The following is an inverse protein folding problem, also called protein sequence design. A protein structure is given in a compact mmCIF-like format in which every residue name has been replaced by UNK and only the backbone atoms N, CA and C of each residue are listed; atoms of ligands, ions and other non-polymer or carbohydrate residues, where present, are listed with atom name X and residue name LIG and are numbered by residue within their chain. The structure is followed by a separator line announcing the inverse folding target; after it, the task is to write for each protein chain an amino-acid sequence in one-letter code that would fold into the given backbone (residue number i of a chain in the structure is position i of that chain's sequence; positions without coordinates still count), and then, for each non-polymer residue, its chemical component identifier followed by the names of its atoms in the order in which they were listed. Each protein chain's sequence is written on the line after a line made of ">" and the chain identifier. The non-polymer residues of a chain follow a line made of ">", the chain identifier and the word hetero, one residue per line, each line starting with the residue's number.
data_IF_726694878000
#
_entry.id   IF_726694878000
#
_cell.length_a   1.000
_cell.length_b   1.000
_cell.length_c   1.000
_cell.angle_alpha   90.00
_cell.angle_beta   90.00
_cell.angle_gamma   90.00
#
_symmetry.space_group_name_H-M   'P 1'
#
loop_
_entity.id
_entity.type
_entity.pdbx_description
1 polymer ?
#
# COMPACT_ATOMS: atom_id res chain seq x y z
N UNK A 1 -35.23 -12.36 -3.35
CA UNK A 1 -33.92 -11.44 -3.61
C UNK A 1 -34.18 -9.87 -3.24
N UNK A 2 -34.36 -9.71 -2.36
CA UNK A 2 -34.58 -7.81 -2.31
C UNK A 2 -32.87 -7.47 -2.20
N UNK A 3 -32.93 -7.06 -3.60
CA UNK A 3 -31.35 -6.26 -3.82
C UNK A 3 -32.21 -4.63 -3.00
N UNK A 4 -31.14 -4.79 -1.58
CA UNK A 4 -31.10 -3.75 -0.58
C UNK A 4 -30.33 -2.52 -1.57
N UNK A 5 -31.31 -1.86 -2.29
CA UNK A 5 -30.56 -0.45 -2.61
C UNK A 5 -29.70 0.27 -1.87
N UNK A 6 -28.32 -0.47 -1.10
CA UNK A 6 -27.67 0.03 0.03
C UNK A 6 -27.25 1.92 -0.32
N UNK A 7 -28.24 2.65 0.14
CA UNK A 7 -27.99 3.88 0.15
C UNK A 7 -25.82 4.06 0.38
N UNK A 8 -26.00 4.98 -0.93
CA UNK A 8 -24.34 4.96 -0.35
C UNK A 8 -24.36 5.92 0.71
N UNK A 9 -23.41 5.89 1.22
CA UNK A 9 -23.13 6.70 2.49
C UNK A 9 -22.42 7.46 2.35
N UNK A 10 -22.49 8.90 2.31
CA UNK A 10 -21.41 9.97 1.56
C UNK A 10 -20.15 9.26 2.73
N UNK A 11 -19.06 10.17 1.59
CA UNK A 11 -17.96 10.49 2.09
C UNK A 11 -17.56 11.22 2.79
N UNK A 12 -16.74 11.87 3.90
CA UNK A 12 -16.48 13.30 4.24
C UNK A 12 -15.35 13.47 5.16
N UNK A 13 -14.79 14.32 5.38
CA UNK A 13 -13.19 14.26 6.57
C UNK A 13 -13.80 13.53 7.50
N UNK A 14 -14.95 13.77 8.21
CA UNK A 14 -15.42 13.02 9.28
C UNK A 14 -15.36 11.82 8.98
N UNK A 15 -15.87 10.83 8.02
CA UNK A 15 -16.05 9.48 7.85
C UNK A 15 -14.76 8.68 6.93
N UNK A 16 -14.36 9.33 6.54
CA UNK A 16 -12.75 8.90 5.48
C UNK A 16 -12.32 7.58 6.57
N UNK A 17 -11.95 8.12 7.78
CA UNK A 17 -11.27 7.30 8.74
C UNK A 17 -12.02 6.13 9.02
N UNK A 18 -12.95 6.08 9.19
CA UNK A 18 -13.97 4.76 8.95
C UNK A 18 -14.09 3.64 8.12
N UNK A 19 -13.56 4.47 6.70
CA UNK A 19 -13.84 3.22 5.51
C UNK A 19 -13.14 2.38 5.64
N UNK A 20 -13.62 0.78 5.35
CA UNK A 20 -12.75 -0.35 5.31
C UNK A 20 -11.68 -0.06 4.15
N UNK A 21 -10.25 -0.55 4.16
CA UNK A 21 -9.24 -0.37 2.96
C UNK A 21 -9.68 -0.90 2.07
N UNK A 22 -10.25 -1.82 1.66
CA UNK A 22 -10.92 -2.08 0.42
C UNK A 22 -12.05 -1.50 -0.12
N UNK A 23 -12.43 -0.77 0.30
CA UNK A 23 -13.72 0.60 0.36
C UNK A 23 -13.03 1.34 -0.38
N UNK A 24 -11.56 1.73 0.45
CA UNK A 24 -10.77 2.93 0.07
C UNK A 24 -10.44 2.70 -0.89
N UNK A 25 -9.44 2.17 -1.38
CA UNK A 25 -9.23 1.75 -2.76
C UNK A 25 -10.12 1.45 -4.48
N UNK A 26 -11.21 1.16 -3.38
CA UNK A 26 -12.06 1.45 -4.51
C UNK A 26 -12.80 2.76 -4.97
N UNK A 27 -13.02 3.37 -3.99
CA UNK A 27 -13.41 4.88 -4.02
C UNK A 27 -12.48 5.83 -4.68
N UNK A 28 -11.05 5.59 -4.70
CA UNK A 28 -9.80 6.30 -5.24
C UNK A 28 -9.64 5.81 -6.42
N UNK A 29 -9.59 4.36 -6.75
CA UNK A 29 -9.50 4.24 -7.94
C UNK A 29 -10.91 4.40 -8.83
N UNK A 30 -11.96 4.56 -8.82
CA UNK A 30 -13.32 5.17 -8.85
C UNK A 30 -13.40 6.51 -9.58
N UNK A 31 -12.18 6.80 -9.19
CA UNK A 31 -12.21 8.68 -9.54
C UNK A 31 -11.08 9.02 -11.18
N UNK A 32 -9.99 7.51 -11.30
CA UNK A 32 -9.80 7.49 -12.73
C UNK A 32 -9.97 6.44 -13.28
N UNK A 33 -11.20 5.68 -13.45
CA UNK A 33 -11.19 4.52 -13.91
C UNK A 33 -11.72 4.22 -15.57
N UNK A 34 -11.82 5.68 -15.72
CA UNK A 34 -11.66 5.97 -17.63
C UNK A 34 -11.02 6.06 -18.13
N UNK A 35 -9.52 6.45 -17.19
CA UNK A 35 -8.34 6.63 -17.88
C UNK A 35 -7.54 5.09 -17.80
N UNK A 36 -7.59 4.75 -16.01
CA UNK A 36 -6.75 3.70 -15.85
C UNK A 36 -7.34 1.94 -16.37
N UNK A 37 -8.41 2.26 -17.38
CA UNK A 37 -8.73 1.12 -17.90
C UNK A 37 -8.00 1.09 -19.03
N UNK A 38 -7.54 1.85 -19.91
CA UNK A 38 -6.95 2.21 -20.86
C UNK A 38 -5.05 2.63 -20.25
N UNK A 39 -4.84 2.77 -18.89
CA UNK A 39 -3.31 2.61 -18.73
C UNK A 39 -2.77 1.17 -18.34
N UNK A 40 -1.47 0.55 -18.85
CA UNK A 40 -0.84 -0.28 -18.15
C UNK A 40 -0.71 -0.68 -17.55
N UNK A 41 -0.07 -1.64 -16.25
CA UNK A 41 -0.07 -1.22 -15.13
C UNK A 41 1.14 -0.88 -14.14
N UNK A 42 2.00 -0.68 -15.48
CA UNK A 42 3.51 -0.26 -15.33
C UNK A 42 3.35 1.31 -15.56
N UNK A 43 2.96 1.84 -16.14
CA UNK A 43 2.50 3.17 -15.67
C UNK A 43 1.68 3.60 -14.57
N UNK A 44 1.33 3.20 -14.34
CA UNK A 44 0.24 3.46 -13.12
C UNK A 44 1.73 3.23 -11.61
N UNK A 45 2.30 2.08 -11.52
CA UNK A 45 3.47 1.75 -10.94
C UNK A 45 4.45 2.72 -10.93
N UNK A 46 4.82 3.50 -12.01
CA UNK A 46 5.46 4.15 -12.50
C UNK A 46 5.28 5.76 -11.27
N UNK A 47 4.20 5.98 -11.46
CA UNK A 47 3.65 6.64 -10.50
C UNK A 47 3.62 7.06 -9.35
N UNK A 48 3.11 5.92 -8.70
CA UNK A 48 3.63 5.26 -7.21
C UNK A 48 5.27 5.45 -6.99
N UNK A 49 6.00 4.66 -7.98
CA UNK A 49 7.41 4.99 -7.89
C UNK A 49 7.81 6.23 -7.83
N UNK A 50 7.69 7.30 -8.55
CA UNK A 50 7.89 8.93 -8.48
C UNK A 50 7.13 9.48 -6.87
N UNK A 51 6.34 9.44 -7.00
CA UNK A 51 5.65 10.32 -5.39
C UNK A 51 6.62 9.62 -3.88
N UNK A 52 6.74 8.13 -4.78
CA UNK A 52 7.62 7.61 -3.37
C UNK A 52 9.17 8.16 -3.01
N UNK A 53 9.51 8.40 -4.56
CA UNK A 53 11.20 9.21 -3.99
C UNK A 53 10.68 10.64 -4.11
N UNK A 54 9.71 11.24 -4.36
CA UNK A 54 9.35 12.51 -3.65
C UNK A 54 9.22 13.19 -2.90
N UNK A 55 8.57 11.71 -2.17
CA UNK A 55 8.43 11.91 -0.36
C UNK A 55 9.59 11.98 0.26
N UNK A 56 10.99 10.80 -0.10
CA UNK A 56 12.50 10.81 0.23
C UNK A 56 12.93 12.42 0.33
N UNK A 57 12.27 13.13 -1.21
CA UNK A 57 13.64 14.27 -1.09
C UNK A 57 12.52 15.31 -0.24
N UNK A 58 11.38 15.55 -0.45
CA UNK A 58 10.81 16.16 0.38
C UNK A 58 10.72 15.87 2.11
N UNK A 59 11.25 14.87 2.40
CA UNK A 59 11.68 14.53 3.95
C UNK A 59 13.08 14.55 4.12
N UNK A 60 13.38 14.74 3.27
CA UNK A 60 14.88 14.98 2.93
C UNK A 60 15.11 16.81 3.41
N UNK A 61 14.31 17.57 2.68
CA UNK A 61 14.13 18.95 2.58
C UNK A 61 13.70 19.88 4.05
N UNK A 62 12.98 19.01 4.79
CA UNK A 62 12.28 19.46 6.32
C UNK A 62 13.70 19.13 7.43
N UNK A 63 14.87 19.00 6.94
CA UNK A 63 15.64 19.70 7.47
C UNK A 63 16.30 20.83 7.41
N UNK A 64 15.95 21.50 6.00
CA UNK A 64 16.39 23.10 5.76
C UNK A 64 15.07 24.36 6.23
N UNK A 65 15.89 24.92 6.61
CA UNK A 65 14.82 25.99 7.21
C UNK A 65 13.83 26.71 6.46
N UNK A 66 12.92 26.67 6.95
CA UNK A 66 11.46 26.98 5.61
C UNK A 66 11.04 26.36 4.74
N UNK A 67 11.54 24.74 4.60
CA UNK A 67 10.50 24.02 3.79
C UNK A 67 9.40 23.91 4.43
N UNK A 68 8.43 23.25 3.10
CA UNK A 68 6.95 23.65 3.76
C UNK A 68 6.83 21.87 4.01
N UNK A 69 6.18 21.54 5.13
CA UNK A 69 5.51 20.74 5.21
C UNK A 69 4.19 19.63 4.13
N UNK A 70 3.60 20.98 3.45
CA UNK A 70 2.19 20.43 3.11
C UNK A 70 2.86 20.20 1.51
N UNK A 71 4.21 19.98 1.28
CA UNK A 71 4.39 19.34 0.05
C UNK A 71 4.82 18.00 0.46
N UNK A 72 5.32 17.77 1.64
CA UNK A 72 5.51 16.15 2.10
C UNK A 72 4.17 15.68 2.23
N UNK A 73 2.95 16.30 2.56
CA UNK A 73 1.60 15.66 2.40
C UNK A 73 1.06 15.56 0.89
N UNK A 74 1.31 16.74 0.49
CA UNK A 74 0.63 16.50 -0.95
C UNK A 74 1.42 15.23 -1.89
N UNK A 75 3.21 14.75 -1.60
CA UNK A 75 3.69 13.32 -1.98
C UNK A 75 2.84 12.60 -1.58
N UNK A 76 2.59 12.50 -0.45
CA UNK A 76 2.16 11.12 0.51
C UNK A 76 0.59 10.97 0.29
N UNK A 77 -0.14 11.93 0.09
CA UNK A 77 -1.57 12.06 -0.90
C UNK A 77 -1.16 11.08 -2.15
N UNK A 78 -0.48 11.60 -3.24
CA UNK A 78 -0.30 11.27 -4.54
C UNK A 78 0.11 9.79 -4.49
N UNK A 79 1.43 9.70 -3.90
CA UNK A 79 1.46 8.62 -3.82
C UNK A 79 0.60 7.06 -3.26
N UNK A 80 0.12 7.54 -1.97
CA UNK A 80 -1.13 6.86 -1.48
C UNK A 80 -2.07 6.38 -3.12
N UNK A 81 -2.67 7.23 -3.30
CA UNK A 81 -3.38 7.09 -4.41
C UNK A 81 -3.27 6.31 -5.23
N UNK A 82 -1.82 6.30 -6.09
CA UNK A 82 -1.29 5.66 -7.63
C UNK A 82 -1.12 4.33 -6.67
N UNK A 83 -0.96 3.97 -5.01
CA UNK A 83 -0.56 2.99 -4.54
C UNK A 83 -1.64 2.06 -4.57
N UNK A 84 -3.00 2.78 -4.11
CA UNK A 84 -4.56 1.93 -4.34
C UNK A 84 -5.05 1.80 -5.77
N UNK A 85 -4.64 2.51 -6.58
CA UNK A 85 -5.03 2.33 -8.32
C UNK A 85 -3.67 1.42 -8.59
N UNK A 86 -2.91 1.14 -8.26
CA UNK A 86 -2.10 -0.19 -8.60
C UNK A 86 -2.95 -1.48 -8.06
N UNK A 87 -2.70 -1.46 -6.42
CA UNK A 87 -3.46 -2.48 -5.58
C UNK A 87 -4.69 -2.64 -6.78
N UNK A 88 -5.84 -2.01 -7.25
CA UNK A 88 -6.93 -2.21 -7.69
C UNK A 88 -6.48 -2.69 -9.16
N UNK A 89 -5.64 -2.43 -9.79
CA UNK A 89 -5.45 -3.13 -11.31
C UNK A 89 -4.19 -4.35 -11.19
N UNK A 90 -4.29 -4.77 -9.88
CA UNK A 90 -3.22 -6.03 -9.67
C UNK A 90 -4.64 -7.53 -9.07
N UNK A 91 -5.61 -6.40 -8.80
CA UNK A 91 -6.35 -7.88 -8.73
C UNK A 91 -7.08 -8.48 -9.75
N UNK A 92 -7.89 -9.76 -9.37
CA UNK A 92 -8.20 -10.97 -10.43
C UNK A 92 -7.49 -12.26 -10.12
N UNK A 93 -7.23 -12.95 -11.44
CA UNK A 93 -6.83 -14.51 -11.42
C UNK A 93 -5.40 -14.61 -12.22
N UNK A 94 -4.52 -14.92 -11.84
CA UNK A 94 -3.45 -15.30 -12.75
C UNK A 94 -3.86 -15.49 -14.00
N UNK A 95 -3.25 -14.88 -15.27
CA UNK A 95 -3.38 -15.28 -16.90
C UNK A 95 -4.73 -14.59 -17.14
N UNK A 96 -6.11 -14.52 -15.90
CA UNK A 96 -6.82 -13.56 -16.57
C UNK A 96 -6.52 -12.41 -16.84
N UNK A 97 -6.87 -12.23 -18.63
CA UNK A 97 -6.72 -10.94 -19.15
C UNK A 97 -7.67 -10.10 -18.94
N UNK A 98 -7.20 -8.65 -18.21
CA UNK A 98 -8.21 -7.34 -18.45
C UNK A 98 -7.63 -7.40 -19.21
N UNK A 99 -8.32 -6.62 -20.49
CA UNK A 99 -8.28 -5.95 -21.77
C UNK A 99 -6.67 -6.12 -22.62
N UNK A 100 -6.95 -4.99 -23.21
CA UNK A 100 -5.66 -5.15 -24.44
C UNK A 100 -4.53 -4.93 -24.51
N UNK A 101 -4.26 -5.32 -23.25
CA UNK A 101 -2.75 -5.01 -22.43
C UNK A 101 -1.61 -6.00 -22.83
N UNK A 102 -0.42 -5.78 -22.76
CA UNK A 102 1.07 -7.12 -23.06
C UNK A 102 -0.13 -8.16 -21.97
N UNK A 103 0.50 -9.32 -22.89
CA UNK A 103 0.19 -10.68 -22.15
C UNK A 103 0.67 -10.99 -20.89
N UNK A 104 2.06 -10.23 -20.47
CA UNK A 104 2.94 -9.93 -19.24
C UNK A 104 2.13 -9.33 -18.17
N UNK A 105 0.95 -8.56 -18.53
CA UNK A 105 0.42 -7.51 -17.41
C UNK A 105 -0.89 -8.80 -16.66
N UNK A 106 -1.06 -9.67 -17.22
CA UNK A 106 -1.80 -10.87 -16.90
C UNK A 106 -1.43 -11.69 -15.88
N UNK A 107 -0.21 -11.91 -15.97
CA UNK A 107 1.05 -12.38 -14.95
C UNK A 107 1.08 -11.92 -13.48
N UNK A 108 0.80 -10.47 -13.46
CA UNK A 108 1.03 -9.90 -12.71
C UNK A 108 -0.07 -9.87 -11.44
N UNK A 109 -0.29 -10.80 -10.19
CA UNK A 109 -1.77 -10.45 -9.81
C UNK A 109 -1.43 -10.55 -7.76
N UNK A 110 -2.39 -10.09 -7.86
CA UNK A 110 -2.20 -10.06 -5.73
C UNK A 110 -3.49 -11.33 -5.93
N UNK A 111 -2.84 -11.87 -4.48
CA UNK A 111 -4.04 -13.16 -3.98
C UNK A 111 -4.95 -12.53 -3.42
N UNK A 112 -5.23 -11.47 -3.00
CA UNK A 112 -6.71 -11.56 -1.99
C UNK A 112 -6.91 -9.54 -2.59
N UNK A 113 -7.11 -8.83 -1.45
CA UNK A 113 -7.02 -7.01 -0.99
C UNK A 113 -6.45 -6.54 -0.49
N UNK A 114 -6.41 -5.18 -0.21
CA UNK A 114 -5.61 -4.72 0.41
C UNK A 114 -5.42 -5.09 1.86
N UNK A 115 -6.68 -5.37 2.16
CA UNK A 115 -7.04 -5.59 3.85
C UNK A 115 -6.49 -6.80 3.91
N UNK A 116 -6.68 -7.90 2.96
CA UNK A 116 -5.72 -9.03 3.08
C UNK A 116 -4.20 -9.04 3.01
N UNK A 117 -3.55 -8.27 1.87
CA UNK A 117 -2.52 -8.08 1.90
C UNK A 117 -1.91 -7.71 3.17
N UNK A 118 -2.01 -6.91 4.06
CA UNK A 118 -1.78 -6.70 5.48
C UNK A 118 -1.86 -7.61 6.22
N UNK A 119 -2.89 -8.37 6.56
CA UNK A 119 -3.54 -8.77 7.47
C UNK A 119 -2.55 -10.39 7.24
N UNK A 120 -2.50 -10.62 6.66
CA UNK A 120 -1.83 -12.12 6.20
C UNK A 120 -0.21 -11.55 6.29
N UNK A 121 0.30 -10.31 6.67
CA UNK A 121 1.61 -10.04 7.00
C UNK A 121 1.63 -9.76 8.05
N UNK A 122 0.61 -9.21 8.67
CA UNK A 122 0.70 -8.62 10.17
C UNK A 122 -0.36 -8.28 10.80
N UNK A 123 -0.83 -9.95 11.27
CA UNK A 123 -1.90 -10.53 12.07
C UNK A 123 -1.66 -10.04 13.37
N UNK A 124 -1.49 -9.04 13.41
CA UNK A 124 -1.44 -8.65 15.26
C UNK A 124 0.20 -8.79 15.73
N UNK A 125 0.65 -9.08 15.28
CA UNK A 125 2.19 -9.61 15.16
C UNK A 125 3.47 -9.09 14.41
N UNK A 126 4.71 -8.72 14.58
CA UNK A 126 5.92 -8.61 13.47
C UNK A 126 6.30 -10.04 12.83
N UNK A 127 6.10 -10.04 12.12
CA UNK A 127 6.70 -10.94 11.37
C UNK A 127 7.92 -11.88 11.05
N UNK A 128 8.84 -10.84 11.92
CA UNK A 128 10.42 -10.94 11.97
C UNK A 128 10.57 -11.30 13.24
N UNK A 129 10.16 -10.52 14.41
CA UNK A 129 10.62 -11.05 15.88
C UNK A 129 9.84 -11.53 16.88
N UNK A 130 8.24 -11.61 16.36
CA UNK A 130 7.32 -11.81 16.97
C UNK A 130 6.30 -13.05 16.45
N UNK A 131 7.00 -13.60 15.07
CA UNK A 131 6.61 -14.93 14.60
C UNK A 131 6.64 -16.15 15.59
N UNK A 132 5.21 -16.65 15.65
CA UNK A 132 5.82 -17.81 16.82
C UNK A 132 6.17 -19.27 15.70
N UNK A 133 6.81 -20.53 16.46
CA UNK A 133 6.99 -21.27 16.07
C UNK A 133 5.91 -22.28 15.33
N UNK A 134 4.61 -21.76 15.63
CA UNK A 134 3.69 -22.61 15.04
C UNK A 134 2.35 -21.95 15.06
N UNK A 135 0.93 -21.84 13.96
CA UNK A 135 0.02 -20.87 14.35
C UNK A 135 -0.72 -21.32 15.46
N UNK A 136 -1.05 -20.21 15.76
CA UNK A 136 -2.22 -20.18 17.26
C UNK A 136 -2.80 -19.09 17.49
N UNK A 137 -4.09 -19.35 18.10
CA UNK A 137 -4.94 -18.12 17.92
C UNK A 137 -4.60 -16.96 18.93
N UNK A 138 -4.66 -16.03 18.76
CA UNK A 138 -4.26 -14.98 20.17
C UNK A 138 -5.36 -15.23 21.68
N UNK A 139 -4.58 -15.60 22.67
CA UNK A 139 -5.38 -15.49 23.60
C UNK A 139 -5.94 -14.30 24.14
N UNK A 140 -6.88 -13.93 24.98
CA UNK A 140 -7.09 -12.65 25.82
C UNK A 140 -5.98 -11.83 26.69
N UNK A 141 -4.89 -12.97 27.04
CA UNK A 141 -4.09 -12.19 27.61
C UNK A 141 -2.48 -12.05 26.90
N UNK A 142 -2.47 -12.41 25.40
CA UNK A 142 -1.78 -11.68 24.75
C UNK A 142 -2.36 -9.98 24.40
N UNK A 143 -0.84 -9.23 24.69
CA UNK A 143 -1.00 -7.99 24.16
C UNK A 143 -1.31 -8.06 22.39
N UNK A 144 -2.92 -7.56 21.89
CA UNK A 144 -2.79 -7.51 20.40
C UNK A 144 -1.59 -6.61 20.25
N UNK A 145 -1.01 -6.54 19.19
CA UNK A 145 0.17 -5.44 18.73
C UNK A 145 0.86 -5.58 19.66
N UNK A 146 1.61 -6.98 19.82
CA UNK A 146 3.29 -7.07 20.66
C UNK A 146 4.15 -6.03 19.85
N UNK A 147 4.78 -5.38 20.63
CA UNK A 147 5.70 -4.33 19.97
C UNK A 147 6.77 -4.89 19.24
N UNK A 148 7.05 -4.65 18.18
CA UNK A 148 8.51 -5.16 17.59
C UNK A 148 9.70 -5.14 18.23
N UNK A 149 10.20 -6.26 18.75
CA UNK A 149 11.78 -6.21 18.61
C UNK A 149 12.81 -6.32 18.02
N UNK A 150 12.38 -5.75 16.48
CA UNK A 150 14.01 -6.32 15.73
C UNK A 150 14.79 -5.52 15.54
N UNK A 151 14.62 -4.28 16.36
CA UNK A 151 15.84 -3.39 16.65
C UNK A 151 16.57 -3.91 18.08
N UNK A 152 16.52 -4.71 18.66
CA UNK A 152 17.07 -5.05 19.79
C UNK A 152 17.33 -6.20 19.29
N UNK A 153 17.70 -6.78 17.92
CA UNK A 153 18.26 -7.83 17.46
C UNK A 153 19.11 -7.91 15.61
N UNK A 154 19.54 -7.03 15.90
CA UNK A 154 20.54 -6.39 14.69
C UNK A 154 21.67 -7.43 14.26
N UNK A 155 21.60 -8.68 15.39
CA UNK A 155 22.27 -10.08 14.83
C UNK A 155 22.06 -10.87 14.36
N UNK A 156 20.96 -11.36 13.98
CA UNK A 156 20.14 -12.35 13.61
C UNK A 156 19.48 -11.77 11.92
N UNK A 157 19.82 -11.63 11.33
CA UNK A 157 19.94 -11.15 9.99
C UNK A 157 20.97 -12.02 8.93
N UNK A 158 21.01 -13.40 9.56
CA UNK A 158 21.60 -15.04 9.19
C UNK A 158 20.96 -14.74 7.70
N UNK A 159 21.25 -14.97 6.77
CA UNK A 159 20.99 -15.24 5.33
C UNK A 159 19.92 -16.14 5.65
N UNK A 160 18.54 -16.67 5.63
CA UNK A 160 17.73 -17.38 6.04
C UNK A 160 17.30 -18.09 4.92
N UNK A 161 17.47 -19.50 4.87
CA UNK A 161 17.00 -19.88 3.47
C UNK A 161 15.90 -19.52 2.99
N UNK A 162 15.79 -19.51 1.68
CA UNK A 162 14.02 -19.15 0.91
C UNK A 162 13.30 -19.80 1.64
N UNK A 163 13.65 -21.03 1.93
CA UNK A 163 12.50 -22.37 2.39
C UNK A 163 12.16 -21.73 4.25
N UNK A 164 12.84 -21.11 4.90
CA UNK A 164 12.69 -20.61 5.97
C UNK A 164 11.44 -19.75 6.13
N UNK A 165 11.86 -18.76 4.86
CA UNK A 165 11.19 -17.44 4.71
C UNK A 165 10.20 -17.81 4.27
N UNK A 166 9.75 -18.70 3.48
CA UNK A 166 8.19 -19.51 2.69
C UNK A 166 7.91 -19.90 4.17
N UNK A 167 8.14 -20.49 4.86
CA UNK A 167 7.44 -21.06 5.68
C UNK A 167 7.11 -20.31 7.37
N UNK A 168 7.79 -19.34 7.58
CA UNK A 168 7.39 -18.07 7.99
C UNK A 168 6.70 -17.10 7.26
N UNK A 169 6.20 -17.12 6.12
CA UNK A 169 4.89 -16.61 5.52
C UNK A 169 3.76 -17.21 5.47
N UNK A 170 4.09 -18.54 5.89
CA UNK A 170 2.92 -19.59 5.89
C UNK A 170 2.38 -19.69 7.21
N UNK A 171 2.96 -19.14 8.44
CA UNK A 171 2.64 -19.41 9.47
C UNK A 171 1.56 -18.14 9.86
N UNK A 172 2.25 -17.16 9.23
CA UNK A 172 2.28 -16.07 9.93
C UNK A 172 0.20 -15.91 9.01
N UNK A 173 0.39 -16.36 7.90
CA UNK A 173 -0.64 -16.56 7.09
C UNK A 173 -1.98 -17.03 7.73
N UNK A 174 -1.40 -18.17 8.05
CA UNK A 174 -2.64 -19.07 9.36
C UNK A 174 -2.76 -18.55 10.87
N UNK A 175 -1.68 -17.87 11.25
CA UNK A 175 -2.32 -16.85 12.42
C UNK A 175 -3.18 -15.85 11.82
N UNK A 176 -2.73 -15.05 10.72
CA UNK A 176 -4.07 -14.46 9.96
C UNK A 176 -5.64 -15.07 9.96
N UNK A 177 -5.66 -16.27 9.62
CA UNK A 177 -6.98 -16.82 9.47
C UNK A 177 -7.41 -17.26 11.04
N UNK A 178 -6.81 -18.14 11.55
CA UNK A 178 -6.85 -17.82 13.09
C UNK A 178 -7.27 -16.66 14.14
N UNK A 179 -7.37 -15.48 13.66
CA UNK A 179 -7.28 -13.93 14.06
C UNK A 179 -8.21 -13.37 13.19
N UNK A 180 -9.21 -14.06 12.66
CA UNK A 180 -9.80 -12.95 11.22
C UNK A 180 -10.76 -11.95 12.08
N UNK A 181 -11.26 -11.97 13.34
CA UNK A 181 -12.30 -11.43 14.08
C UNK A 181 -11.51 -10.12 14.34
N UNK A 182 -10.13 -9.89 14.85
CA UNK A 182 -9.59 -9.19 15.06
C UNK A 182 -9.03 -8.05 14.77
N UNK A 183 -9.14 -8.30 13.32
CA UNK A 183 -8.52 -7.79 11.67
C UNK A 183 -9.21 -6.27 12.21
N UNK A 184 -8.43 -4.89 11.60
CA UNK A 184 -8.41 -4.16 11.62
C UNK A 184 -9.76 -3.44 10.78
N UNK A 185 -10.39 -2.75 10.96
CA UNK A 185 -12.48 -2.60 10.14
C UNK A 185 -12.18 -1.41 8.79
N UNK A 186 -11.14 -0.62 9.47
CA UNK A 186 -10.99 0.79 9.11
C UNK A 186 -9.45 1.53 8.83
N UNK A 187 -9.19 2.39 7.58
CA UNK A 187 -8.00 2.36 7.76
C UNK A 187 -7.30 3.47 8.41
N UNK A 188 -7.83 3.96 9.88
CA UNK A 188 -7.04 4.82 10.98
C UNK A 188 -6.91 3.84 12.08
N UNK A 189 -7.51 2.22 12.00
CA UNK A 189 -7.38 1.71 12.81
C UNK A 189 -6.50 0.62 12.15
N UNK A 190 -6.20 0.67 10.84
CA UNK A 190 -5.01 -0.22 10.49
C UNK A 190 -3.49 0.92 11.05
N UNK A 191 -3.80 2.31 10.35
CA UNK A 191 -2.40 2.71 11.14
C UNK A 191 -2.54 2.84 12.59
N UNK A 192 -3.37 3.14 13.24
CA UNK A 192 -3.07 2.62 14.73
C UNK A 192 -2.40 1.61 14.80
N UNK A 193 -2.98 0.22 14.36
CA UNK A 193 -2.22 -0.81 14.78
C UNK A 193 -0.81 -1.08 14.21
N UNK A 194 -0.46 -0.57 13.18
CA UNK A 194 0.92 -0.67 12.74
C UNK A 194 1.81 0.39 13.61
N UNK A 195 0.87 1.97 13.81
CA UNK A 195 1.59 2.31 14.80
C UNK A 195 2.22 1.88 16.37
N UNK A 196 1.62 1.22 16.74
CA UNK A 196 1.39 0.08 17.65
C UNK A 196 2.04 -0.73 17.82
N UNK A 197 2.55 -1.44 16.84
CA UNK A 197 3.26 -2.69 16.67
C UNK A 197 4.54 -2.19 16.65
N UNK A 198 5.34 -0.96 15.75
CA UNK A 198 6.22 -0.66 15.24
C UNK A 198 6.64 1.03 16.15
N UNK A 199 6.02 1.15 17.22
CA UNK A 199 5.97 2.36 17.92
C UNK A 199 7.11 2.38 18.18
N UNK A 200 8.26 2.22 18.64
CA UNK A 200 9.78 1.70 19.22
C UNK A 200 10.79 2.12 17.98
N UNK A 201 10.46 1.83 16.68
CA UNK A 201 11.29 1.98 15.54
C UNK A 201 10.74 3.09 14.88
N UNK A 202 9.35 3.86 14.99
CA UNK A 202 8.97 4.84 14.58
C UNK A 202 9.59 6.00 14.97
N UNK A 203 9.61 5.97 16.76
CA UNK A 203 10.16 7.06 17.87
C UNK A 203 11.40 6.73 17.60
N UNK A 204 12.54 5.96 17.10
CA UNK A 204 13.87 6.02 16.57
C UNK A 204 14.34 6.34 15.57
N UNK A 205 13.61 5.57 14.29
CA UNK A 205 13.52 6.29 13.05
C UNK A 205 13.96 7.64 12.64
N UNK A 206 14.47 8.42 12.21
CA UNK A 206 14.21 9.69 11.34
C UNK A 206 13.33 9.62 10.42
N UNK A 207 12.38 10.63 10.05
CA UNK A 207 11.05 10.78 8.91
C UNK A 207 12.29 10.13 7.31
N UNK A 208 13.76 10.73 7.22
CA UNK A 208 14.64 10.46 6.06
C UNK A 208 14.50 8.60 6.14
N UNK A 209 14.92 8.40 7.18
CA UNK A 209 15.09 6.82 7.21
C UNK A 209 13.95 6.04 6.89
N UNK A 210 12.41 6.58 7.60
CA UNK A 210 11.19 5.74 7.10
C UNK A 210 11.23 6.22 5.78
N UNK A 211 11.27 6.75 5.22
CA UNK A 211 11.22 7.62 3.55
C UNK A 211 11.78 6.57 2.49
N UNK A 212 13.15 6.25 2.91
CA UNK A 212 14.06 5.72 2.43
C UNK A 212 13.73 4.09 2.76
N UNK A 213 13.17 3.35 3.77
CA UNK A 213 12.72 2.28 3.72
C UNK A 213 11.61 2.23 3.19
N UNK A 214 10.20 3.12 2.86
CA UNK A 214 9.84 3.06 1.74
C UNK A 214 9.68 2.87 0.42
N UNK A 215 11.27 3.53 -0.02
CA UNK A 215 11.39 3.76 -1.42
C UNK A 215 12.18 2.40 -1.76
N UNK A 216 12.57 1.59 -0.40
CA UNK A 216 13.69 0.14 -0.30
C UNK A 216 12.25 -0.81 -0.90
N UNK A 217 10.94 -0.67 0.01
CA UNK A 217 9.96 -1.70 -0.70
C UNK A 217 9.42 -1.32 -1.63
N UNK A 218 9.61 -0.31 -2.09
CA UNK A 218 8.75 0.36 -3.72
C UNK A 218 9.96 -0.35 -4.13
N UNK A 219 11.17 -0.72 -4.16
CA UNK A 219 12.12 -1.51 -5.15
C UNK A 219 12.19 -2.60 -5.13
N UNK A 220 11.60 -3.54 -4.09
CA UNK A 220 11.09 -4.73 -3.39
C UNK A 220 9.60 -5.26 -4.09
N UNK A 221 8.41 -4.50 -4.51
CA UNK A 221 7.72 -4.42 -4.97
C UNK A 221 7.80 -4.96 -6.24
N UNK A 222 8.94 -4.04 -7.20
CA UNK A 222 8.98 -3.92 -8.53
C UNK A 222 9.76 -5.29 -8.93
N UNK A 223 10.54 -5.61 -7.85
CA UNK A 223 11.55 -6.85 -8.16
C UNK A 223 10.34 -7.97 -8.10
N UNK A 224 9.35 -8.02 -7.36
CA UNK A 224 8.55 -8.88 -7.15
C UNK A 224 7.51 -9.29 -8.47
N UNK A 225 7.01 -7.94 -8.98
CA UNK A 225 6.49 -7.32 -10.25
C UNK A 225 7.18 -8.59 -11.40
N UNK A 226 8.45 -8.27 -11.24
CA UNK A 226 9.45 -8.72 -12.61
C UNK A 226 9.05 -9.85 -12.80
N UNK A 227 9.68 -10.45 -11.47
CA UNK A 227 9.56 -11.85 -10.89
C UNK A 227 7.93 -12.82 -11.61
N UNK A 228 7.23 -12.27 -11.44
CA UNK A 228 5.83 -12.62 -12.25
C UNK A 228 5.76 -13.53 -13.32
N UNK A 229 7.02 -12.81 -13.88
CA UNK A 229 6.58 -13.42 -15.41
C UNK A 229 8.34 -13.78 -16.28
N UNK A 230 8.95 -13.90 -15.42
CA UNK A 230 10.77 -14.47 -15.50
C UNK A 230 10.82 -14.87 -14.62
N UNK A 231 11.08 -16.42 -15.90
CA UNK A 231 11.20 -17.97 -15.13
C UNK A 231 12.86 -18.16 -15.67
N UNK A 232 13.32 -18.96 -14.71
CA UNK A 232 14.55 -19.75 -14.58
C UNK A 232 13.89 -21.07 -15.53
N UNK A 233 14.77 -22.07 -16.06
CA UNK A 233 14.50 -23.49 -16.82
C UNK A 233 14.14 -24.10 -15.41
N UNK A 234 14.98 -23.93 -14.45
CA UNK A 234 14.56 -24.73 -13.42
C UNK A 234 13.29 -24.75 -12.59
N UNK A 235 12.86 -23.62 -12.78
CA UNK A 235 11.35 -23.22 -12.20
C UNK A 235 10.37 -23.92 -13.36
N UNK A 236 10.71 -24.11 -14.55
CA UNK A 236 9.61 -25.17 -15.13
C UNK A 236 9.09 -26.36 -14.90
N UNK A 237 10.07 -26.77 -14.05
CA UNK A 237 9.42 -28.03 -13.72
C UNK A 237 8.31 -28.31 -12.24
N UNK A 238 8.01 -27.30 -12.04
CA UNK A 238 7.14 -27.00 -10.36
C UNK A 238 6.79 -25.48 -11.04
N UNK A 239 5.91 -25.22 -12.17
CA UNK A 239 5.50 -23.36 -12.55
C UNK A 239 4.76 -23.28 -11.46
N UNK A 240 3.49 -23.84 -11.03
CA UNK A 240 2.10 -23.38 -10.83
C UNK A 240 2.72 -23.45 -8.97
N UNK A 241 3.42 -24.40 -8.14
CA UNK A 241 4.14 -24.01 -7.14
C UNK A 241 4.85 -22.35 -7.08
N UNK A 242 5.82 -22.51 -7.94
CA UNK A 242 6.72 -21.34 -8.20
C UNK A 242 6.03 -20.30 -8.31
N UNK A 243 4.95 -19.72 -9.01
CA UNK A 243 3.79 -18.79 -8.96
C UNK A 243 3.14 -18.39 -7.95
N UNK A 244 2.76 -19.07 -7.37
CA UNK A 244 1.97 -18.59 -5.92
C UNK A 244 3.21 -18.56 -4.62
N UNK A 245 4.29 -19.09 -5.13
CA UNK A 245 5.33 -18.75 -3.88
C UNK A 245 5.49 -17.03 -4.44
N UNK A 246 6.03 -16.86 -5.56
CA UNK A 246 6.05 -15.12 -6.34
C UNK A 246 5.14 -14.01 -5.92
N UNK A 247 3.61 -14.73 -6.30
CA UNK A 247 2.12 -14.43 -5.74
C UNK A 247 2.62 -14.11 -4.02
N UNK A 248 2.80 -14.99 -3.17
CA UNK A 248 2.85 -14.77 -2.24
C UNK A 248 3.87 -13.65 -1.70
N UNK A 249 5.25 -13.51 -2.11
CA UNK A 249 6.28 -12.90 -1.62
C UNK A 249 5.65 -10.96 -2.68
N UNK A 250 5.01 -11.31 -3.89
CA UNK A 250 4.53 -10.11 -4.20
C UNK A 250 3.54 -9.35 -2.82
N UNK A 251 2.54 -9.75 -2.45
CA UNK A 251 1.28 -9.66 -1.00
C UNK A 251 2.18 -9.17 0.20
N UNK A 252 3.40 -9.82 0.25
CA UNK A 252 4.53 -9.44 1.63
C UNK A 252 5.13 -8.05 1.52
N UNK A 253 5.40 -7.89 -0.11
CA UNK A 253 6.19 -6.50 -0.34
C UNK A 253 5.27 -5.42 -0.55
N UNK A 254 4.21 -5.55 -1.03
CA UNK A 254 3.09 -4.83 -0.70
C UNK A 254 2.50 -4.69 0.07
N UNK A 255 1.85 -5.34 1.49
CA UNK A 255 2.15 -5.00 2.94
C UNK A 255 3.50 -4.55 3.25
N UNK A 256 4.58 -4.68 3.46
CA UNK A 256 5.73 -3.79 3.86
C UNK A 256 5.59 -2.46 3.18
N UNK A 257 5.16 -1.89 1.77
CA UNK A 257 5.25 -0.94 1.33
C UNK A 257 3.76 -0.23 2.46
N UNK A 258 2.85 -0.34 2.78
CA UNK A 258 1.97 -0.08 3.62
C UNK A 258 2.07 0.13 4.62
N UNK A 259 3.21 -1.22 5.35
CA UNK A 259 3.71 -0.52 6.73
C UNK A 259 4.28 0.26 6.74
N UNK A 260 5.32 0.71 6.12
CA UNK A 260 5.89 2.30 5.89
C UNK A 260 5.05 3.47 5.84
N UNK A 261 4.43 3.19 4.94
CA UNK A 261 3.42 4.20 4.63
C UNK A 261 2.81 4.97 5.85
N UNK A 262 2.32 3.44 6.49
CA UNK A 262 1.79 4.20 8.22
C UNK A 262 2.18 4.66 9.20
N UNK A 263 3.57 3.88 9.22
CA UNK A 263 4.72 4.62 9.73
C UNK A 263 5.17 6.16 9.36
N UNK A 264 5.51 6.38 8.47
CA UNK A 264 6.10 7.53 8.16
C UNK A 264 4.93 8.58 8.34
N UNK A 265 3.58 8.03 7.81
CA UNK A 265 2.16 9.29 8.53
C UNK A 265 2.39 9.52 9.76
N UNK A 266 2.57 8.63 10.91
CA UNK A 266 2.80 7.76 12.47
C UNK A 266 3.57 9.09 12.62
N UNK A 267 4.72 9.35 12.13
CA UNK A 267 6.05 10.01 12.59
C UNK A 267 5.91 11.26 12.16
N UNK A 268 4.74 11.89 11.56
CA UNK A 268 4.41 13.05 11.43
C UNK A 268 4.13 13.70 12.06
N UNK A 269 3.01 13.13 12.78
CA UNK A 269 2.00 13.33 14.15
C UNK A 269 3.58 13.46 15.39
N UNK A 270 4.19 13.33 15.10
CA UNK A 270 5.31 13.32 16.55
C UNK A 270 5.84 14.51 16.62
N UNK A 271 5.92 15.56 14.81
CA UNK A 271 6.57 16.40 14.82
C UNK A 271 5.85 17.55 14.98
N UNK A 272 4.44 17.30 14.84
CA UNK A 272 3.33 18.56 15.14
C UNK A 272 3.18 18.92 16.50
N UNK A 273 3.42 17.92 17.25
CA UNK A 273 2.61 17.77 18.71
C UNK A 273 4.13 18.51 19.52
N UNK A 274 5.29 18.97 18.74
CA UNK A 274 5.79 19.95 19.61
C UNK A 274 5.51 21.54 19.55
N UNK A 275 4.65 21.86 18.98
CA UNK A 275 4.19 22.88 18.95
C UNK A 275 2.81 23.57 19.26
N UNK A 276 1.65 22.50 19.00
CA UNK A 276 0.03 22.86 19.33
C UNK A 276 -0.70 21.30 19.32
N UNK A 277 -0.54 21.13 21.40
CA UNK A 277 -1.39 20.11 21.44
C UNK A 277 -2.88 20.10 20.76
N UNK A 278 -3.25 21.31 20.30
CA UNK A 278 -4.41 21.35 19.32
C UNK A 278 -4.98 20.91 18.17
N UNK A 279 -3.84 20.20 17.45
CA UNK A 279 -3.43 20.13 16.16
C UNK A 279 -3.48 17.99 16.86
N UNK A 280 -4.96 17.55 16.19
CA UNK A 280 -5.10 15.77 16.34
C UNK A 280 -3.86 14.97 15.34
N UNK A 281 -4.13 14.17 15.73
CA UNK A 281 -3.24 13.09 14.90
C UNK A 281 -3.12 12.87 13.51
N UNK A 282 -2.07 13.11 12.99
CA UNK A 282 -1.90 12.56 11.46
C UNK A 282 -2.49 11.63 10.93
N UNK A 283 -3.40 11.49 10.19
CA UNK A 283 -4.15 10.32 9.89
C UNK A 283 -3.75 10.33 8.28
N UNK A 284 -3.61 9.27 7.69
CA UNK A 284 -3.62 9.17 6.38
C UNK A 284 -4.77 9.36 5.84
N UNK A 285 -6.56 9.05 6.10
CA UNK A 285 -7.55 9.20 5.47
C UNK A 285 -7.63 10.94 5.51
N UNK A 286 -7.27 11.83 6.16
CA UNK A 286 -7.05 13.34 6.19
C UNK A 286 -6.50 13.39 5.26
N UNK A 287 -4.97 13.32 5.01
CA UNK A 287 -3.78 13.83 4.18
C UNK A 287 -4.77 13.41 2.84
N UNK A 288 -4.78 12.36 2.61
CA UNK A 288 -6.21 11.63 1.59
C UNK A 288 -7.26 12.80 1.09
N UNK A 289 -8.30 13.09 2.22
CA UNK A 289 -9.45 13.91 2.14
C UNK A 289 -8.95 15.72 1.50
N UNK A 290 -7.89 15.74 2.60
CA UNK A 290 -7.59 17.33 2.34
C UNK A 290 -7.05 17.64 0.46
N UNK A 291 -7.01 16.47 0.14
CA UNK A 291 -5.92 16.59 -1.16
C UNK A 291 -6.81 16.31 -2.37
N UNK A 292 -7.76 15.41 -1.94
CA UNK A 292 -8.68 14.61 -3.45
C UNK A 292 -10.31 14.52 -2.74
N UNK A 293 -10.52 14.99 -1.53
CA UNK A 293 -12.01 14.86 -0.85
C UNK A 293 -12.84 16.43 -1.25
N UNK A 294 -14.19 16.16 -1.22
CA UNK A 294 -14.88 17.37 -1.37
C UNK A 294 -16.38 17.05 -0.34
N UNK A 295 -16.56 17.65 0.50
CA UNK A 295 -17.30 17.52 1.72
C UNK A 295 -18.85 18.13 1.07
N UNK A 296 -19.03 18.81 0.16
CA UNK A 296 -19.72 19.56 -0.68
C UNK A 296 -20.62 18.21 -1.21
N UNK A 297 -19.62 17.50 -1.86
CA UNK A 297 -20.26 16.25 -3.42
C UNK A 297 -20.00 14.60 -2.46
N UNK A 298 -19.54 14.68 -1.08
CA UNK A 298 -19.83 13.99 -0.10
C UNK A 298 -18.46 12.58 -0.84
N UNK A 299 -17.74 12.86 -1.68
CA UNK A 299 -16.82 11.42 -2.38
C UNK A 299 -15.24 12.21 -2.55
N UNK A 300 -14.49 11.33 -3.22
CA UNK A 300 -13.47 11.86 -3.56
C UNK A 300 -13.34 12.06 -5.64
N UNK A 301 -12.79 13.63 -5.49
CA UNK A 301 -12.89 13.90 -7.26
C UNK A 301 -11.19 13.83 -7.38
N UNK A 302 -11.33 13.83 -8.96
CA UNK A 302 -10.34 14.75 -9.75
C UNK A 302 -9.56 16.09 -9.62
N UNK A 303 -8.48 16.51 -9.07
CA UNK A 303 -8.03 17.54 -8.78
C UNK A 303 -7.94 18.43 -9.84
N UNK A 304 -7.99 17.96 -11.31
CA UNK A 304 -8.17 18.91 -12.50
C UNK A 304 -8.86 19.16 -13.01
N UNK A 305 -9.89 18.17 -12.98
CA UNK A 305 -11.98 18.65 -13.60
C UNK A 305 -12.76 18.78 -12.12
N UNK A 306 -12.22 18.44 -11.00
CA UNK A 306 -13.11 18.18 -10.03
C UNK A 306 -14.64 17.38 -10.11
N UNK A 307 -14.59 16.89 -10.87
CA UNK A 307 -15.05 15.46 -11.03
C UNK A 307 -15.04 14.29 -10.51
N UNK A 308 -15.96 13.79 -10.17
CA UNK A 308 -16.43 12.46 -9.12
C UNK A 308 -15.21 11.24 -10.28
N UNK A 309 -15.81 11.46 -11.31
CA UNK A 309 -14.96 10.28 -12.44
C UNK A 309 -14.43 11.11 -13.20
N UNK A 310 -12.91 11.46 -13.22
CA UNK A 310 -12.19 12.06 -14.57
C UNK A 310 -12.73 12.43 -15.81
N UNK A 311 -12.95 13.24 -16.12
CA UNK A 311 -13.08 13.82 -17.45
C UNK A 311 -11.83 14.30 -18.11
N UNK A 312 -10.56 14.60 -17.67
CA UNK A 312 -9.05 15.05 -18.18
C UNK A 312 -9.15 14.56 -19.57
N UNK A 313 -9.09 15.47 -20.77
CA UNK A 313 -8.57 14.72 -21.77
C UNK A 313 -6.57 14.77 -21.86
N UNK A 314 -6.58 13.48 -20.87
CA UNK A 314 -5.49 12.50 -20.51
C UNK A 314 -5.33 11.58 -21.59
N UNK A 315 -4.23 12.14 -22.77
CA UNK A 315 -3.29 11.38 -24.23
C UNK A 315 -2.68 10.74 -23.33
N UNK A 316 -2.83 9.20 -23.36
CA UNK A 316 -2.09 7.78 -22.75
C UNK A 316 -1.26 7.70 -24.32
N UNK A 317 0.18 7.71 -24.42
CA UNK A 317 0.84 7.44 -25.84
C UNK A 317 1.06 5.94 -25.21
N UNK A 318 0.70 5.00 -25.58
CA UNK A 318 0.75 3.52 -25.92
C UNK A 318 1.74 2.58 -26.90
N UNK A 319 1.67 3.43 -28.14
CA UNK A 319 2.10 2.93 -29.21
C UNK A 319 3.45 3.92 -29.80
N UNK A 320 4.37 2.93 -30.40
CA UNK A 320 5.72 4.00 -30.68
C UNK A 320 4.56 4.36 -31.92
N UNK A 321 4.25 4.10 -32.73
CA UNK A 321 3.64 4.50 -33.62
C UNK A 321 2.65 5.88 -33.44
N UNK A 322 2.43 5.91 -31.99
CA UNK A 322 0.95 6.90 -31.71
C UNK A 322 2.60 8.25 -31.30
N UNK A 323 3.51 7.81 -30.43
CA UNK A 323 4.82 8.54 -30.61
C UNK A 323 5.28 9.26 -31.35
N UNK A 324 5.28 8.42 -32.65
CA UNK A 324 6.02 8.81 -34.22
C UNK A 324 5.14 10.20 -34.95
N UNK A 325 4.01 9.79 -34.75
CA UNK A 325 3.05 10.34 -35.03
C UNK A 325 2.77 12.35 -34.45
N UNK A 326 3.50 12.02 -33.54
CA UNK A 326 3.56 13.08 -33.04
C UNK A 326 4.25 14.17 -32.97
N UNK A 327 6.08 13.65 -33.76
CA UNK A 327 7.08 14.36 -34.14
C UNK A 327 7.31 14.45 -35.43
N UNK A 328 6.14 14.10 -36.28
CA UNK A 328 5.32 14.44 -38.01
C UNK A 328 4.45 15.65 -37.83
N UNK A 329 4.26 15.99 -37.16
CA UNK A 329 3.33 17.40 -37.13
C UNK A 329 4.44 18.51 -36.55
#
# INVERSE_FOLDING_TARGET
>A
MVEQEGREVGLSRRTIGNLDLDQLVDSISAVYVTHDRARPLWDVWSHALHHAAAIAEEARKLDCPGAPESKLRQEIADFTFWLLTTIFKLRGRLGERVHEFPVRDSLVRISGRAADLLWNRYPGLCPWCNCPAEASPFTYEQELWKQCGCDQKDSQRETKSKDALRERAMITRRTAALNADKRPKSIDQWQAAIDEMYRSRRLRLSLKDISLHLLEEMGEVADGMIRMYTFLEKDLGNLQTELYARQRRLDDELADVFSWLLTLVGKLDLMDNDTDLSRGYALLSQILWDQYGNDEKEAFECRHCNSRTCKCDIVILNDQDQIDGLFLR
#
